data_IF_992555403881
#
_entry.id   IF_992555403881
#
_cell.length_a   1.000
_cell.length_b   1.000
_cell.length_c   1.000
_cell.angle_alpha   90.00
_cell.angle_beta   90.00
_cell.angle_gamma   90.00
#
_symmetry.space_group_name_H-M   'P 1'
#
loop_
_entity.id
_entity.type
_entity.pdbx_description
1 polymer ?
#
# COMPACT_ATOMS: atom_id res chain seq x y z
N UNK A 1 -2.16 -32.67 -16.00
CA UNK A 1 -0.72 -33.10 -15.98
C UNK A 1 0.41 -31.84 -16.06
N UNK A 2 1.35 -31.92 -15.38
CA UNK A 2 1.83 -32.96 -14.26
C UNK A 2 1.97 -31.70 -12.90
N UNK A 3 2.03 -32.70 -11.58
CA UNK A 3 2.11 -32.05 -10.33
C UNK A 3 3.63 -32.31 -9.72
N UNK A 4 3.84 -31.24 -9.35
CA UNK A 4 5.78 -31.13 -8.86
C UNK A 4 5.73 -30.81 -7.14
N UNK A 5 5.10 -30.64 -6.42
CA UNK A 5 5.82 -31.61 -5.24
C UNK A 5 6.94 -30.65 -4.19
N UNK A 6 6.12 -30.34 -3.58
CA UNK A 6 6.71 -30.12 -1.79
C UNK A 6 8.70 -30.19 -1.79
N UNK A 7 9.26 -29.46 -1.17
CA UNK A 7 10.29 -29.90 -0.32
C UNK A 7 10.54 -28.54 0.83
N UNK A 8 9.86 -29.46 2.00
CA UNK A 8 10.50 -28.93 3.17
C UNK A 8 11.82 -29.12 3.59
N UNK A 9 12.48 -27.63 3.52
CA UNK A 9 14.18 -27.74 4.40
C UNK A 9 14.11 -27.29 5.41
N UNK A 10 13.50 -28.35 6.64
CA UNK A 10 14.74 -27.97 7.71
C UNK A 10 16.16 -27.66 7.44
N UNK A 11 16.84 -26.65 8.12
CA UNK A 11 18.14 -26.52 8.41
C UNK A 11 18.10 -25.80 10.03
N UNK A 12 18.05 -26.28 11.20
CA UNK A 12 18.39 -25.48 12.54
C UNK A 12 20.07 -26.05 12.47
N UNK A 13 20.77 -24.66 12.49
CA UNK A 13 22.19 -24.28 13.02
C UNK A 13 22.36 -23.37 14.20
N UNK A 14 22.62 -24.46 15.53
CA UNK A 14 22.83 -23.29 16.52
C UNK A 14 24.12 -23.42 17.11
N UNK A 15 24.88 -22.43 16.83
CA UNK A 15 25.83 -22.33 17.46
C UNK A 15 25.92 -20.97 18.67
N UNK A 16 25.83 -21.91 20.03
CA UNK A 16 26.44 -21.12 20.82
C UNK A 16 27.93 -21.16 21.31
N UNK A 17 28.76 -19.83 21.13
CA UNK A 17 30.14 -19.91 21.26
C UNK A 17 30.23 -18.86 22.64
N UNK A 18 30.03 -19.29 23.63
CA UNK A 18 31.03 -18.57 24.51
C UNK A 18 32.26 -18.22 24.45
N UNK A 19 32.99 -17.52 24.35
CA UNK A 19 34.20 -17.06 24.23
C UNK A 19 34.69 -15.95 25.28
N UNK A 20 35.10 -15.96 26.59
CA UNK A 20 35.31 -15.35 27.73
C UNK A 20 36.64 -15.91 27.73
N UNK A 21 37.90 -14.28 27.35
CA UNK A 21 39.38 -13.96 27.99
C UNK A 21 40.04 -12.71 28.07
N UNK A 22 39.97 -12.74 28.84
CA UNK A 22 40.99 -11.34 29.41
C UNK A 22 40.80 -9.64 29.09
N UNK A 23 40.45 -9.55 30.29
CA UNK A 23 40.47 -8.12 31.24
C UNK A 23 41.50 -7.31 30.67
N UNK A 24 40.33 -6.03 30.69
CA UNK A 24 41.12 -4.44 30.48
C UNK A 24 39.64 -3.74 30.91
N UNK A 25 39.88 -2.93 32.08
CA UNK A 25 38.43 -2.14 32.71
C UNK A 25 38.78 -0.95 32.07
N UNK A 26 37.61 -1.07 31.02
CA UNK A 26 36.73 0.86 31.23
C UNK A 26 35.52 0.42 31.10
N UNK A 27 34.50 1.04 32.13
CA UNK A 27 33.07 1.00 32.05
C UNK A 27 32.62 1.57 31.18
N UNK A 28 31.47 1.06 30.81
CA UNK A 28 30.08 1.58 30.60
C UNK A 28 28.79 0.39 30.13
N UNK A 29 28.44 -0.22 31.62
CA UNK A 29 27.26 0.23 32.11
C UNK A 29 26.29 0.55 30.36
N UNK A 30 25.72 -1.40 30.62
CA UNK A 30 23.90 -1.53 30.37
C UNK A 30 23.42 -0.14 30.41
N UNK A 31 22.82 0.72 29.65
CA UNK A 31 21.58 1.07 29.56
C UNK A 31 20.97 0.76 28.27
N UNK A 32 20.41 -0.66 28.54
CA UNK A 32 19.20 -0.93 27.76
C UNK A 32 17.47 -0.03 28.34
N UNK A 33 17.05 1.20 28.20
CA UNK A 33 16.38 1.47 27.84
C UNK A 33 16.05 1.91 25.93
N UNK A 34 15.15 1.22 25.87
CA UNK A 34 14.14 0.99 25.24
C UNK A 34 13.57 2.43 24.62
N UNK A 35 13.35 3.32 23.80
CA UNK A 35 12.82 4.29 23.34
C UNK A 35 12.96 4.47 21.99
N UNK A 36 13.12 3.04 21.30
CA UNK A 36 13.03 3.35 19.78
C UNK A 36 11.63 2.27 19.52
N UNK A 37 10.47 2.13 19.70
CA UNK A 37 9.29 1.67 19.41
C UNK A 37 8.45 2.54 18.78
N UNK A 38 8.54 3.86 19.36
CA UNK A 38 7.04 4.52 19.12
C UNK A 38 7.09 5.73 17.45
N UNK A 39 8.16 5.62 16.89
CA UNK A 39 8.29 6.17 15.71
C UNK A 39 8.62 6.04 14.50
N UNK A 40 8.08 4.50 14.20
CA UNK A 40 8.05 3.46 12.91
C UNK A 40 7.11 3.36 12.69
N UNK A 41 5.94 3.28 13.71
CA UNK A 41 4.56 3.39 12.96
C UNK A 41 3.68 4.59 12.38
N UNK A 42 4.08 5.53 13.53
CA UNK A 42 4.12 7.05 12.68
C UNK A 42 4.72 7.26 11.41
N UNK A 43 5.82 7.10 11.52
CA UNK A 43 6.43 7.43 9.93
C UNK A 43 6.07 6.78 8.96
N UNK A 44 5.55 5.00 9.18
CA UNK A 44 4.45 3.91 8.04
C UNK A 44 3.63 4.91 7.78
N UNK A 45 2.38 5.25 8.89
CA UNK A 45 1.26 5.95 8.43
C UNK A 45 1.48 6.93 7.89
N UNK A 46 1.81 8.24 7.50
CA UNK A 46 2.55 9.24 7.44
C UNK A 46 3.16 8.90 5.67
N UNK A 47 3.44 8.18 5.83
CA UNK A 47 4.30 7.29 4.55
C UNK A 47 2.66 7.37 3.38
N UNK A 48 1.79 6.35 4.02
CA UNK A 48 0.38 5.54 3.45
C UNK A 48 -0.09 7.00 3.30
N UNK A 49 -0.41 8.04 4.82
CA UNK A 49 -1.59 8.45 4.17
C UNK A 49 -1.09 9.82 2.94
N UNK A 50 0.26 10.10 2.90
CA UNK A 50 0.37 10.82 1.40
C UNK A 50 0.44 10.25 0.64
N UNK A 51 0.99 8.87 0.14
CA UNK A 51 0.20 7.78 -0.92
C UNK A 51 -1.30 7.76 -1.11
N UNK A 52 -1.95 7.60 -0.49
CA UNK A 52 -2.95 7.41 -0.03
C UNK A 52 -3.84 8.74 -0.71
N UNK A 53 -3.37 9.76 -0.53
CA UNK A 53 -3.62 10.97 -1.02
C UNK A 53 -3.11 11.32 -2.28
N UNK A 54 -2.41 11.29 -2.67
CA UNK A 54 -2.16 10.92 -4.39
C UNK A 54 -3.00 10.12 -5.35
N UNK A 55 -3.75 9.15 -4.50
CA UNK A 55 -4.45 8.01 -5.32
C UNK A 55 -5.52 8.71 -5.46
N UNK A 56 -5.90 9.40 -4.61
CA UNK A 56 -7.01 10.23 -4.04
C UNK A 56 -7.38 11.44 -5.07
N UNK A 57 -6.20 12.26 -5.09
CA UNK A 57 -5.91 13.18 -6.06
C UNK A 57 -6.26 12.64 -7.75
N UNK A 58 -5.58 11.55 -7.96
CA UNK A 58 -5.94 10.76 -9.75
C UNK A 58 -7.44 11.14 -9.85
N UNK A 59 -7.76 10.07 -8.56
CA UNK A 59 -9.60 9.57 -8.88
C UNK A 59 -10.40 11.23 -8.77
N UNK A 60 -10.36 12.28 -7.99
CA UNK A 60 -10.58 13.41 -8.57
C UNK A 60 -10.75 14.53 -10.11
N UNK A 61 -9.12 14.06 -10.07
CA UNK A 61 -9.03 14.45 -11.90
C UNK A 61 -10.06 13.47 -12.77
N UNK A 62 -9.90 12.27 -12.37
CA UNK A 62 -10.62 11.25 -13.54
C UNK A 62 -11.96 11.35 -13.32
N UNK A 63 -12.62 11.68 -11.96
CA UNK A 63 -13.90 12.22 -11.46
C UNK A 63 -14.53 13.05 -12.26
N UNK A 64 -13.82 14.51 -12.14
CA UNK A 64 -14.13 15.58 -13.27
C UNK A 64 -14.01 15.75 -14.70
N UNK A 65 -12.92 14.75 -14.61
CA UNK A 65 -12.99 14.34 -16.96
C UNK A 65 -14.49 13.32 -16.42
N UNK A 66 -14.68 12.73 -16.38
CA UNK A 66 -15.92 11.75 -16.14
C UNK A 66 -17.41 12.72 -16.41
N UNK A 67 -17.38 13.71 -15.40
CA UNK A 67 -18.46 14.56 -15.63
C UNK A 67 -18.61 16.04 -16.08
N UNK A 68 -17.64 15.92 -16.94
CA UNK A 68 -17.58 16.42 -18.30
C UNK A 68 -18.19 16.62 -19.53
N UNK A 69 -19.16 17.18 -20.22
CA UNK A 69 -19.98 16.79 -21.67
C UNK A 69 -19.38 16.47 -22.20
N UNK A 70 -17.67 16.57 -22.57
CA UNK A 70 -16.70 16.09 -23.92
C UNK A 70 -15.87 15.42 -22.76
N UNK A 71 -16.40 14.38 -22.52
CA UNK A 71 -15.04 13.31 -21.73
C UNK A 71 -14.27 13.29 -22.54
N UNK A 72 -12.69 13.39 -22.61
CA UNK A 72 -11.65 13.06 -22.80
C UNK A 72 -10.91 11.90 -22.75
N UNK A 73 -11.53 10.89 -23.35
CA UNK A 73 -10.80 9.19 -23.66
C UNK A 73 -9.05 9.17 -23.10
N UNK A 74 -8.35 9.83 -24.08
CA UNK A 74 -6.96 9.59 -23.67
C UNK A 74 -6.35 10.21 -22.22
N UNK A 75 -6.89 11.35 -21.56
CA UNK A 75 -6.78 11.71 -20.38
C UNK A 75 -7.68 10.76 -19.11
N UNK A 76 -8.33 10.34 -19.81
CA UNK A 76 -9.26 8.85 -18.73
C UNK A 76 -8.14 7.78 -18.73
N UNK A 77 -7.78 7.03 -19.66
CA UNK A 77 -6.84 6.28 -20.06
C UNK A 77 -5.50 6.35 -19.49
N UNK A 78 -5.08 7.86 -19.20
CA UNK A 78 -3.92 8.56 -18.38
C UNK A 78 -3.92 8.54 -17.65
N UNK A 79 -5.13 9.04 -16.46
CA UNK A 79 -5.86 8.58 -15.38
C UNK A 79 -5.56 7.38 -14.56
N UNK A 80 -5.68 6.54 -15.39
CA UNK A 80 -6.21 5.40 -14.96
C UNK A 80 -4.97 4.39 -15.07
N UNK A 81 -3.69 5.17 -15.81
CA UNK A 81 -2.58 4.27 -15.67
C UNK A 81 -1.75 5.44 -14.34
N UNK A 82 -2.33 6.44 -14.06
CA UNK A 82 -1.66 7.46 -12.53
C UNK A 82 -2.00 6.46 -11.69
N UNK A 83 -3.61 6.18 -11.92
CA UNK A 83 -3.98 4.93 -10.76
C UNK A 83 -2.92 3.70 -10.12
N UNK A 84 -2.68 3.23 -11.03
CA UNK A 84 -1.89 2.03 -11.13
C UNK A 84 -0.63 2.45 -10.56
N UNK A 85 0.29 3.44 -11.79
CA UNK A 85 1.22 4.13 -10.99
C UNK A 85 1.31 4.19 -9.44
N UNK A 86 0.32 5.14 -8.90
CA UNK A 86 0.62 5.65 -7.40
C UNK A 86 0.05 4.76 -6.76
N UNK A 87 -1.20 3.80 -6.79
CA UNK A 87 -1.02 2.41 -5.87
C UNK A 87 -0.39 1.26 -5.70
N UNK A 88 0.61 1.32 -6.79
CA UNK A 88 1.76 0.42 -6.98
C UNK A 88 3.01 0.98 -5.65
N UNK A 89 2.99 2.27 -5.41
CA UNK A 89 4.45 2.41 -4.68
C UNK A 89 3.89 2.22 -2.79
N UNK A 90 2.65 2.19 -2.73
CA UNK A 90 1.80 1.94 -1.63
C UNK A 90 1.52 0.72 -1.19
N UNK A 91 1.28 -0.13 -2.26
CA UNK A 91 0.05 -1.17 -2.50
C UNK A 91 0.91 -2.64 -1.19
N UNK A 92 2.15 -2.79 -1.26
CA UNK A 92 2.76 -3.75 -1.02
C UNK A 92 2.36 -3.32 1.12
N UNK A 93 2.77 -2.22 1.06
CA UNK A 93 2.95 -1.84 2.52
C UNK A 93 1.33 -2.13 3.29
N UNK A 94 0.36 -1.47 2.42
CA UNK A 94 -1.06 -1.60 2.74
C UNK A 94 -1.62 -3.22 2.93
N UNK A 95 -1.24 -4.03 1.40
CA UNK A 95 -0.90 -5.54 2.12
C UNK A 95 -0.78 -6.20 3.30
N UNK A 96 1.20 -5.57 3.63
CA UNK A 96 1.25 -6.08 4.46
C UNK A 96 0.39 -6.06 6.16
N UNK A 97 0.48 -4.52 6.14
CA UNK A 97 0.02 -3.61 7.11
C UNK A 97 -1.18 -3.82 7.42
N UNK A 98 -1.95 -3.53 6.55
CA UNK A 98 -3.96 -3.19 5.93
C UNK A 98 -4.28 -4.30 5.25
N UNK A 99 -4.26 -5.84 5.75
CA UNK A 99 -5.06 -6.41 4.52
C UNK A 99 -6.28 -6.49 4.48
N UNK A 100 -7.20 -6.18 5.05
CA UNK A 100 -8.56 -5.91 4.84
C UNK A 100 -9.13 -4.67 4.27
N UNK A 101 -7.85 -3.40 4.50
CA UNK A 101 -8.03 -2.66 3.52
C UNK A 101 -8.11 -2.66 2.17
N UNK A 102 -6.77 -3.13 2.52
CA UNK A 102 -6.03 -3.78 0.84
C UNK A 102 -6.84 -4.38 0.06
N UNK A 103 -7.55 -5.54 0.31
CA UNK A 103 -8.46 -6.16 -0.27
C UNK A 103 -9.29 -5.58 -0.57
N UNK A 104 -10.36 -4.87 0.25
CA UNK A 104 -11.20 -3.78 0.22
C UNK A 104 -11.11 -2.72 -1.12
N UNK A 105 -9.45 -2.06 -1.21
CA UNK A 105 -9.53 -1.14 -1.88
C UNK A 105 -9.11 -1.53 -3.29
N UNK A 106 -8.87 -2.60 -3.62
CA UNK A 106 -8.53 -3.32 -4.91
C UNK A 106 -9.57 -3.56 -5.35
N UNK A 107 -11.21 -4.45 -4.74
CA UNK A 107 -11.94 -4.19 -5.39
C UNK A 107 -12.70 -3.48 -6.07
N UNK A 108 -12.97 -2.01 -6.08
CA UNK A 108 -12.93 -1.07 -6.73
C UNK A 108 -12.15 -0.80 -7.41
N UNK A 109 -10.60 -0.30 -7.05
CA UNK A 109 -9.85 0.16 -7.74
C UNK A 109 -9.29 -0.36 -8.94
N UNK A 110 -8.87 -1.79 -9.02
CA UNK A 110 -8.50 -2.50 -9.79
C UNK A 110 -9.41 -2.73 -11.05
N UNK A 111 -11.01 -2.80 -10.97
CA UNK A 111 -11.74 -2.68 -12.23
C UNK A 111 -12.01 -1.45 -12.55
N UNK A 112 -11.61 -0.11 -11.76
CA UNK A 112 -11.65 0.87 -11.99
C UNK A 112 -10.63 1.14 -13.07
N UNK A 113 -9.15 0.64 -12.70
CA UNK A 113 -8.50 0.59 -13.60
C UNK A 113 -8.12 0.42 -15.32
N UNK A 114 -9.18 -0.86 -14.71
CA UNK A 114 -8.98 -1.77 -15.77
C UNK A 114 -10.17 -1.59 -16.74
N UNK A 115 -11.34 -0.92 -16.55
CA UNK A 115 -12.21 -0.47 -17.47
C UNK A 115 -11.60 1.13 -17.75
N UNK A 116 -10.65 1.67 -17.27
CA UNK A 116 -10.23 3.49 -17.84
C UNK A 116 -8.96 3.58 -18.99
N UNK A 117 -8.73 2.05 -18.83
CA UNK A 117 -7.17 1.65 -20.03
C UNK A 117 -7.54 1.09 -20.94
N UNK A 118 -9.62 0.95 -21.57
CA UNK A 118 -10.72 0.79 -22.86
C UNK A 118 -10.54 1.91 -23.83
N UNK A 119 -10.56 1.18 -24.85
CA UNK A 119 -10.87 2.49 -25.82
C UNK A 119 -12.13 3.01 -25.79
N UNK A 120 -12.72 2.37 -24.86
CA UNK A 120 -14.44 2.56 -25.10
C UNK A 120 -15.06 1.78 -23.97
N UNK A 121 -14.30 2.54 -22.35
CA UNK A 121 -14.97 2.56 -21.35
C UNK A 121 -16.10 2.63 -20.68
N UNK A 122 -16.77 2.23 -19.83
CA UNK A 122 -17.90 2.47 -19.34
C UNK A 122 -17.99 3.41 -18.40
N UNK A 123 -18.01 4.64 -19.02
CA UNK A 123 -18.20 5.99 -17.76
C UNK A 123 -18.92 6.19 -16.80
N UNK A 124 -19.81 5.11 -16.65
CA UNK A 124 -21.43 5.20 -15.80
C UNK A 124 -20.50 4.42 -15.17
N UNK A 125 -19.68 3.12 -15.29
CA UNK A 125 -19.34 1.79 -14.43
C UNK A 125 -18.57 2.53 -13.30
N UNK A 126 -17.64 3.58 -14.60
CA UNK A 126 -16.13 4.13 -14.10
C UNK A 126 -16.39 5.06 -12.76
N UNK A 127 -17.78 6.24 -13.12
CA UNK A 127 -18.07 6.92 -11.95
C UNK A 127 -18.51 5.72 -10.36
N UNK A 128 -19.41 4.78 -10.95
CA UNK A 128 -19.58 3.84 -9.60
C UNK A 128 -18.70 3.62 -9.09
N UNK A 129 -17.31 3.32 -9.48
CA UNK A 129 -16.13 2.31 -9.11
C UNK A 129 -15.43 3.81 -8.57
N UNK A 130 -15.53 5.04 -9.01
CA UNK A 130 -15.13 6.08 -8.48
C UNK A 130 -15.34 6.67 -6.79
N UNK A 131 -16.47 6.51 -6.90
CA UNK A 131 -17.12 7.06 -5.67
C UNK A 131 -17.06 5.95 -4.62
N UNK A 132 -17.01 4.71 -5.04
CA UNK A 132 -16.32 3.15 -4.22
C UNK A 132 -15.05 3.68 -3.33
N UNK A 133 -14.43 3.68 -4.43
CA UNK A 133 -12.96 3.68 -4.40
C UNK A 133 -12.32 4.75 -2.98
N UNK A 134 -13.44 5.94 -3.72
CA UNK A 134 -12.38 6.88 -2.67
C UNK A 134 -13.53 7.13 -1.45
N UNK A 135 -14.14 6.37 -1.16
CA UNK A 135 -15.25 6.16 0.22
C UNK A 135 -14.01 5.16 1.07
N UNK A 136 -13.79 3.90 0.75
CA UNK A 136 -13.03 3.37 1.07
C UNK A 136 -11.28 3.84 1.26
N UNK A 137 -10.60 5.08 0.47
CA UNK A 137 -9.17 5.39 0.21
C UNK A 137 -9.63 6.36 1.56
N UNK A 138 -11.48 6.99 2.39
CA UNK A 138 -11.40 7.87 2.85
C UNK A 138 -10.96 7.10 4.43
N UNK A 139 -11.99 6.13 4.67
CA UNK A 139 -12.53 5.41 5.36
C UNK A 139 -10.65 4.44 6.36
N UNK A 140 -9.33 4.15 4.82
CA UNK A 140 -8.02 4.21 5.38
C UNK A 140 -7.22 5.63 5.91
N UNK A 141 -7.70 6.20 4.94
CA UNK A 141 -7.22 7.84 5.81
C UNK A 141 -7.23 8.19 6.75
N UNK A 142 -8.65 8.03 7.69
CA UNK A 142 -9.00 8.26 8.67
C UNK A 142 -8.47 7.14 9.77
N UNK A 143 -8.17 6.33 9.48
CA UNK A 143 -7.63 4.73 10.15
C UNK A 143 -6.23 5.29 10.48
N UNK A 144 -5.31 5.34 9.73
CA UNK A 144 -4.11 6.21 9.27
C UNK A 144 -4.19 7.72 10.42
N UNK A 145 -4.97 8.39 10.01
CA UNK A 145 -4.57 9.18 10.96
C UNK A 145 -5.04 9.40 12.82
N UNK A 146 -5.49 7.79 13.13
CA UNK A 146 -5.63 7.19 14.45
C UNK A 146 -4.03 6.60 15.20
N UNK A 147 -3.32 6.63 14.03
CA UNK A 147 -2.38 5.87 14.40
C UNK A 147 -0.77 6.58 14.98
#
# INVERSE_FOLDING_TARGET
MKKILSFISILVIIILAAGCSSNGENEKQENANSEKANNADGQMADELLNGSDEVMAVLDDLQANLENKAENSELIQKKGKDLEENWDEIEKKVEENFPEDYESIEKSLYPLISESQKDQGDSAKMKDLVTETKEKLESFNEKLAEK
#
